data_IF_759740086924
#
_entry.id   IF_759740086924
#
_cell.length_a   1.000
_cell.length_b   1.000
_cell.length_c   1.000
_cell.angle_alpha   90.00
_cell.angle_beta   90.00
_cell.angle_gamma   90.00
#
_symmetry.space_group_name_H-M   'P 1'
#
loop_
_entity.id
_entity.type
_entity.pdbx_description
1 polymer ?
#
# COMPACT_ATOMS: atom_id res chain seq x y z
N UNK A 1 -32.27 15.58 -8.32
CA UNK A 1 -30.88 14.80 -8.13
C UNK A 1 -30.19 14.64 -9.55
N UNK A 2 -31.06 14.70 -9.94
CA UNK A 2 -30.40 13.79 -12.02
C UNK A 2 -29.00 15.01 -12.05
N UNK A 3 -29.30 16.20 -12.06
CA UNK A 3 -28.25 17.30 -12.19
C UNK A 3 -26.79 17.56 -11.47
N UNK A 4 -26.90 16.80 -10.34
CA UNK A 4 -25.56 16.62 -9.13
C UNK A 4 -25.11 16.11 -9.53
N UNK A 5 -25.47 14.48 -10.09
CA UNK A 5 -24.54 13.75 -10.49
C UNK A 5 -24.57 13.86 -12.17
N UNK A 6 -24.79 14.34 -13.05
CA UNK A 6 -24.54 15.15 -14.23
C UNK A 6 -22.97 15.54 -14.08
N UNK A 7 -23.08 16.83 -13.18
CA UNK A 7 -22.40 17.75 -12.78
C UNK A 7 -21.07 17.40 -12.54
N UNK A 8 -21.40 15.84 -11.39
CA UNK A 8 -20.27 15.42 -11.01
C UNK A 8 -19.56 14.52 -12.07
N UNK A 9 -20.20 13.64 -12.90
CA UNK A 9 -19.88 12.74 -13.93
C UNK A 9 -18.73 13.59 -15.00
N UNK A 10 -19.16 14.77 -15.00
CA UNK A 10 -18.19 15.91 -16.34
C UNK A 10 -17.11 16.37 -15.22
N UNK A 11 -17.18 16.64 -14.27
CA UNK A 11 -16.23 17.15 -13.20
C UNK A 11 -14.88 15.76 -13.23
N UNK A 12 -15.33 14.37 -13.23
CA UNK A 12 -14.42 13.29 -12.78
C UNK A 12 -13.86 13.33 -14.53
N UNK A 13 -14.96 13.44 -15.44
CA UNK A 13 -14.29 13.18 -16.73
C UNK A 13 -13.05 14.27 -17.19
N UNK A 14 -12.97 15.55 -16.57
CA UNK A 14 -12.35 16.37 -17.21
C UNK A 14 -10.72 16.76 -16.16
N UNK A 15 -10.87 15.62 -14.81
CA UNK A 15 -9.57 14.92 -14.27
C UNK A 15 -8.97 14.17 -14.87
N UNK A 16 -9.14 12.91 -15.73
CA UNK A 16 -9.15 12.07 -16.63
C UNK A 16 -7.62 12.41 -17.39
N UNK A 17 -7.66 14.20 -17.43
CA UNK A 17 -6.66 14.32 -18.21
C UNK A 17 -5.33 14.59 -17.87
N UNK A 18 -5.25 15.17 -16.68
CA UNK A 18 -4.16 14.90 -15.50
C UNK A 18 -3.85 13.46 -14.94
N UNK A 19 -4.71 12.90 -14.51
CA UNK A 19 -4.62 11.41 -13.76
C UNK A 19 -4.87 10.55 -14.82
N UNK A 20 -4.60 10.29 -16.05
CA UNK A 20 -5.00 9.14 -16.85
C UNK A 20 -6.81 8.84 -16.90
N UNK A 21 -7.08 7.99 -17.58
CA UNK A 21 -8.38 6.96 -17.76
C UNK A 21 -8.59 6.28 -16.34
N UNK A 22 -9.97 6.45 -15.66
CA UNK A 22 -10.05 5.76 -14.68
C UNK A 22 -9.69 4.24 -14.90
N UNK A 23 -8.15 3.54 -14.41
CA UNK A 23 -7.65 2.20 -14.46
C UNK A 23 -9.12 1.22 -14.48
N UNK A 24 -10.19 0.49 -15.55
CA UNK A 24 -11.19 0.23 -14.90
C UNK A 24 -10.26 -1.62 -15.26
N UNK A 25 -9.66 -1.48 -13.85
CA UNK A 25 -8.92 -3.37 -13.65
C UNK A 25 -10.39 -3.90 -13.17
N UNK A 26 -10.57 -5.18 -13.15
CA UNK A 26 -11.08 -6.42 -13.36
C UNK A 26 -11.16 -5.97 -11.49
N UNK A 27 -12.50 -5.56 -11.05
CA UNK A 27 -12.55 -5.48 -9.72
C UNK A 27 -12.67 -7.15 -8.95
N UNK A 28 -12.38 -8.32 -9.49
CA UNK A 28 -12.68 -9.60 -9.51
C UNK A 28 -11.04 -10.14 -9.43
N UNK A 29 -10.56 -9.26 -9.92
CA UNK A 29 -8.79 -10.21 -10.62
C UNK A 29 -8.28 -10.45 -9.22
N UNK A 30 -7.36 -10.95 -9.06
CA UNK A 30 -6.69 -11.45 -7.85
C UNK A 30 -5.74 -10.27 -7.67
N UNK A 31 -5.56 -9.92 -6.57
CA UNK A 31 -4.07 -8.99 -5.99
C UNK A 31 -3.16 -9.32 -5.88
N UNK A 32 -2.56 -9.67 -6.55
CA UNK A 32 -0.95 -9.90 -7.34
C UNK A 32 0.09 -8.38 -7.05
N UNK A 33 0.46 -9.25 -5.39
CA UNK A 33 1.83 -8.71 -4.67
C UNK A 33 3.33 -8.79 -5.53
N UNK A 34 3.45 -8.23 -6.48
CA UNK A 34 4.65 -8.46 -6.87
C UNK A 34 5.86 -7.34 -6.27
N UNK A 35 6.45 -8.97 -5.36
CA UNK A 35 7.50 -8.52 -4.91
C UNK A 35 8.34 -7.78 -5.81
N UNK A 36 9.24 -6.51 -5.52
CA UNK A 36 10.18 -6.24 -6.18
C UNK A 36 11.50 -5.81 -5.64
N UNK A 37 12.93 -6.14 -5.84
CA UNK A 37 14.21 -6.07 -5.25
C UNK A 37 14.42 -5.25 -3.81
N UNK A 38 13.13 -4.57 -3.81
CA UNK A 38 13.66 -3.37 -2.45
C UNK A 38 12.55 -4.33 -1.58
N UNK A 39 11.64 -4.74 -1.76
CA UNK A 39 10.87 -5.81 -0.86
C UNK A 39 11.58 -6.86 -0.31
N UNK A 40 12.48 -7.41 -1.42
CA UNK A 40 13.22 -8.91 -1.11
C UNK A 40 14.36 -8.44 -0.22
N UNK A 41 15.05 -7.38 -0.38
CA UNK A 41 16.26 -6.86 0.64
C UNK A 41 15.72 -6.40 2.09
N UNK A 42 14.31 -5.82 1.76
CA UNK A 42 13.82 -5.71 3.46
C UNK A 42 13.25 -6.58 3.74
N UNK A 43 12.87 -7.95 3.60
CA UNK A 43 12.85 -8.78 4.34
C UNK A 43 13.96 -9.44 4.65
N UNK A 44 14.82 -10.29 3.71
CA UNK A 44 16.53 -10.45 4.49
C UNK A 44 17.17 -9.38 5.75
N UNK A 45 16.68 -8.23 5.70
CA UNK A 45 17.47 -7.38 6.37
C UNK A 45 16.40 -7.36 7.88
N UNK A 46 15.29 -7.27 7.77
CA UNK A 46 14.07 -7.66 8.82
C UNK A 46 14.34 -8.90 9.73
N UNK A 47 14.68 -10.28 8.48
CA UNK A 47 14.82 -11.27 9.41
C UNK A 47 16.02 -11.23 10.53
N UNK A 48 17.03 -10.50 10.87
CA UNK A 48 17.65 -10.20 11.90
C UNK A 48 17.27 -9.19 12.96
N UNK A 49 16.21 -8.70 13.07
CA UNK A 49 15.15 -8.45 14.32
C UNK A 49 14.31 -9.38 14.79
N UNK A 50 14.43 -9.26 16.21
CA UNK A 50 13.11 -9.77 17.18
C UNK A 50 12.75 -8.43 17.88
N UNK A 51 10.76 -9.27 17.79
CA UNK A 51 10.35 -7.40 18.80
C UNK A 51 10.87 -8.17 20.16
N UNK A 52 10.94 -7.28 20.98
CA UNK A 52 10.62 -7.00 22.68
C UNK A 52 9.66 -6.45 23.14
N UNK A 53 9.24 -6.36 23.89
CA UNK A 53 8.14 -6.07 24.80
C UNK A 53 8.54 -5.52 26.15
N UNK A 54 8.89 -4.23 26.43
CA UNK A 54 8.99 -3.42 27.47
C UNK A 54 7.97 -4.08 28.89
N UNK A 55 8.04 -4.00 30.09
CA UNK A 55 7.04 -3.33 31.29
C UNK A 55 5.96 -3.05 31.14
N UNK A 56 6.37 -1.84 30.22
CA UNK A 56 5.22 -0.85 30.04
C UNK A 56 4.41 -1.10 28.62
N UNK A 57 4.29 -2.63 28.28
CA UNK A 57 3.85 -2.94 27.04
C UNK A 57 3.67 -2.48 25.65
N UNK A 58 5.04 -1.14 25.43
CA UNK A 58 5.64 -1.15 24.29
C UNK A 58 6.67 -2.29 23.70
N UNK A 59 6.84 -2.23 22.17
CA UNK A 59 7.02 -3.09 21.13
C UNK A 59 8.07 -2.10 20.53
N UNK A 60 9.31 -3.27 20.64
CA UNK A 60 10.46 -2.45 19.72
C UNK A 60 11.72 -3.63 19.24
N UNK A 61 11.50 -3.42 17.79
CA UNK A 61 12.60 -4.26 16.94
C UNK A 61 13.85 -4.28 17.56
N UNK A 62 14.99 -5.26 18.24
CA UNK A 62 16.11 -5.36 18.66
C UNK A 62 16.56 -6.20 17.52
N UNK A 63 18.18 -5.83 17.19
CA UNK A 63 19.09 -6.68 16.09
C UNK A 63 19.32 -8.13 17.07
N UNK A 64 19.23 -9.07 16.86
CA UNK A 64 19.91 -10.71 17.22
C UNK A 64 21.48 -10.44 17.35
N UNK A 65 21.79 -10.29 19.05
CA UNK A 65 22.51 -10.27 19.04
C UNK A 65 24.02 -11.02 18.60
N UNK A 66 25.02 -11.20 17.73
CA UNK A 66 25.55 -11.78 17.26
C UNK A 66 25.63 -12.62 15.55
N UNK A 67 24.63 -11.45 14.83
CA UNK A 67 24.81 -11.53 13.32
C UNK A 67 26.15 -10.67 12.97
#
# INVERSE_FOLDING_TARGET
>A
MGHALDSFMRVTDRLRFWFGPATRGDIDAPVVHKHDDFETASEEDLGHFVVETDDQGHHYGVRKEGA
#
